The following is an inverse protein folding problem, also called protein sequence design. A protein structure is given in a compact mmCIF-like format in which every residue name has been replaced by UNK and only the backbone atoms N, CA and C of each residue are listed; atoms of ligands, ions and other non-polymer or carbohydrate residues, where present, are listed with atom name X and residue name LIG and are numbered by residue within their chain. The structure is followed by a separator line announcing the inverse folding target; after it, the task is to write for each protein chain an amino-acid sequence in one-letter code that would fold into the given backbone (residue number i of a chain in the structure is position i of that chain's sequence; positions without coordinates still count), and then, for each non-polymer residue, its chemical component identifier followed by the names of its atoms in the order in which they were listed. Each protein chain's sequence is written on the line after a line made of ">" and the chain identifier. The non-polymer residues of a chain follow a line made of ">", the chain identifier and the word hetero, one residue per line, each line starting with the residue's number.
data_IF_093227803178
#
_entry.id   IF_093227803178
#
_cell.length_a   1.000
_cell.length_b   1.000
_cell.length_c   1.000
_cell.angle_alpha   90.00
_cell.angle_beta   90.00
_cell.angle_gamma   90.00
#
_symmetry.space_group_name_H-M   'P 1'
#
loop_
_entity.id
_entity.type
_entity.pdbx_description
1 polymer ?
#
# COMPACT_ATOMS: atom_id res chain seq x y z
N UNK A 1 -3.06 -15.81 -10.85
CA UNK A 1 -2.45 -14.77 -9.96
C UNK A 1 -2.79 -15.20 -7.84
N UNK A 2 -2.06 -15.64 -7.44
CA UNK A 2 -2.10 -15.88 -5.68
C UNK A 2 -1.55 -17.36 -5.23
N UNK A 3 -0.66 -17.69 -6.38
CA UNK A 3 0.44 -18.96 -5.70
C UNK A 3 1.21 -18.78 -4.79
N UNK A 4 1.90 -17.65 -4.61
CA UNK A 4 1.93 -17.41 -3.04
C UNK A 4 1.97 -17.67 -2.08
N UNK A 5 0.17 -17.50 -2.13
CA UNK A 5 -0.69 -17.91 -0.24
C UNK A 5 -0.43 -19.33 -0.31
N UNK A 6 -0.40 -20.30 -1.38
CA UNK A 6 -0.41 -21.28 -1.20
C UNK A 6 0.74 -21.80 -0.63
N UNK A 7 1.96 -21.27 -0.93
CA UNK A 7 3.64 -21.19 -0.82
C UNK A 7 3.42 -20.87 0.76
N UNK A 8 3.39 -19.98 1.57
CA UNK A 8 2.83 -19.17 2.59
C UNK A 8 2.40 -19.92 3.65
N UNK A 9 0.92 -20.14 3.37
CA UNK A 9 0.42 -20.88 4.04
C UNK A 9 0.47 -22.54 4.29
N UNK A 10 0.12 -23.18 3.24
CA UNK A 10 0.82 -24.74 3.26
C UNK A 10 1.88 -25.11 2.80
N UNK A 11 3.25 -24.34 2.41
CA UNK A 11 4.44 -24.63 2.27
C UNK A 11 4.91 -23.93 3.83
N UNK A 12 6.45 -23.80 3.71
CA UNK A 12 7.36 -23.04 4.71
C UNK A 12 7.79 -21.68 4.63
N UNK A 13 6.50 -21.17 5.26
CA UNK A 13 6.50 -19.73 5.77
C UNK A 13 7.58 -19.01 6.62
N UNK A 14 8.71 -19.75 6.86
CA UNK A 14 10.01 -19.33 6.85
C UNK A 14 10.49 -19.01 6.21
N UNK A 15 10.19 -18.91 5.27
CA UNK A 15 11.36 -18.64 3.64
C UNK A 15 10.28 -17.59 2.77
N UNK A 16 8.69 -17.54 2.89
CA UNK A 16 8.13 -16.62 2.73
C UNK A 16 7.88 -15.50 3.59
N UNK A 17 8.11 -14.17 2.80
CA UNK A 17 8.34 -12.68 3.84
C UNK A 17 7.07 -12.23 4.21
N UNK A 18 6.92 -12.12 5.75
CA UNK A 18 5.84 -11.32 6.33
C UNK A 18 5.43 -10.00 5.60
N UNK A 19 4.34 -9.96 4.92
CA UNK A 19 3.74 -8.48 4.16
C UNK A 19 3.96 -7.37 5.19
N UNK A 20 3.58 -7.66 6.83
CA UNK A 20 3.50 -6.40 7.32
C UNK A 20 4.86 -5.60 7.72
N UNK A 21 5.54 -6.60 7.97
CA UNK A 21 7.21 -6.32 8.46
C UNK A 21 7.95 -6.29 7.42
N UNK A 22 8.14 -5.90 6.41
CA UNK A 22 8.82 -5.47 4.96
C UNK A 22 9.39 -4.38 4.64
N UNK A 23 10.53 -3.68 4.61
CA UNK A 23 11.59 -5.10 4.17
C UNK A 23 12.29 -5.53 5.26
N UNK A 24 12.90 -6.70 4.86
CA UNK A 24 13.56 -7.24 6.06
C UNK A 24 15.30 -6.73 6.24
N UNK A 25 15.69 -7.49 4.89
CA UNK A 25 16.96 -6.68 4.13
C UNK A 25 17.21 -5.48 4.27
N UNK A 26 18.97 -4.76 4.23
CA UNK A 26 19.06 -3.61 4.18
C UNK A 26 18.51 -3.32 2.90
N UNK A 27 18.25 -1.82 2.49
CA UNK A 27 18.26 -1.74 0.70
C UNK A 27 19.32 -1.62 -0.35
N UNK A 28 20.86 -1.48 0.56
CA UNK A 28 22.53 -1.39 -0.14
C UNK A 28 22.87 -3.20 -0.58
N UNK A 29 21.51 -4.35 0.14
CA UNK A 29 22.08 -5.34 -0.02
C UNK A 29 22.03 -6.08 -1.35
N UNK A 30 23.89 -6.36 -1.56
CA UNK A 30 24.29 -6.44 -3.15
C UNK A 30 24.48 -5.45 -3.98
N UNK A 31 23.75 -4.12 -3.90
CA UNK A 31 23.64 -3.05 -4.43
C UNK A 31 24.98 -1.83 -4.08
N UNK A 32 26.23 -2.12 -4.55
CA UNK A 32 27.52 -1.12 -4.39
C UNK A 32 26.70 0.78 -4.08
N UNK A 33 26.09 0.71 -5.34
CA UNK A 33 25.68 2.53 -5.28
C UNK A 33 24.13 2.07 -5.87
N UNK A 34 23.41 2.18 -4.70
CA UNK A 34 21.76 2.65 -4.67
C UNK A 34 21.44 3.60 -5.37
N UNK A 35 20.70 4.42 -5.99
CA UNK A 35 20.44 5.86 -6.70
C UNK A 35 18.93 5.46 -5.63
N UNK A 36 19.02 6.78 -5.39
CA UNK A 36 16.91 7.12 -4.59
C UNK A 36 16.59 7.32 -5.69
N UNK A 37 15.26 7.22 -5.41
CA UNK A 37 13.86 7.83 -6.18
C UNK A 37 13.88 9.41 -6.06
N UNK A 38 13.57 9.68 -7.30
CA UNK A 38 13.48 11.22 -7.72
C UNK A 38 12.62 11.82 -7.35
N UNK A 39 12.33 12.38 -6.67
CA UNK A 39 11.07 13.17 -5.53
C UNK A 39 10.61 13.80 -5.80
N UNK A 40 10.25 13.99 -7.19
CA UNK A 40 9.71 15.34 -8.45
C UNK A 40 8.02 15.69 -7.99
N UNK A 41 7.72 14.93 -6.69
CA UNK A 41 6.52 15.35 -6.08
C UNK A 41 6.75 16.69 -4.89
N UNK A 42 6.77 17.84 -5.75
CA UNK A 42 6.88 18.85 -4.33
C UNK A 42 5.80 18.68 -3.87
N UNK A 43 6.43 18.15 -2.28
CA UNK A 43 5.51 18.74 -0.93
C UNK A 43 5.39 20.12 -0.65
N UNK A 44 4.99 21.09 -0.86
CA UNK A 44 4.39 22.33 -0.71
C UNK A 44 4.89 23.08 -1.72
N UNK A 45 3.61 23.90 -1.90
CA UNK A 45 3.27 25.17 -2.42
C UNK A 45 1.92 25.65 -1.34
N UNK A 46 1.82 26.19 -0.79
CA UNK A 46 0.50 27.72 -0.28
C UNK A 46 -1.02 26.99 -0.71
N UNK A 47 -1.79 26.40 0.54
CA UNK A 47 -2.90 26.71 1.14
C UNK A 47 -3.81 26.62 0.13
N UNK A 48 -4.02 25.12 0.20
CA UNK A 48 -5.30 24.57 -1.11
C UNK A 48 -5.26 23.64 -2.40
N UNK A 49 -4.18 22.97 -1.64
CA UNK A 49 -3.77 21.65 -2.65
C UNK A 49 -4.80 20.65 -1.99
N UNK A 50 -5.68 19.71 -3.27
CA UNK A 50 -6.11 18.76 -2.84
C UNK A 50 -5.66 17.52 -2.47
N UNK A 51 -6.11 17.01 -1.20
CA UNK A 51 -5.92 16.22 -0.31
C UNK A 51 -5.64 14.74 -1.34
N UNK A 52 -5.72 13.99 -2.31
CA UNK A 52 -5.35 13.02 -2.50
C UNK A 52 -5.34 12.33 -1.56
N UNK A 53 -6.58 11.60 -1.24
CA UNK A 53 -6.68 10.62 -0.03
C UNK A 53 -5.15 9.98 0.11
N UNK A 54 -4.89 10.01 1.39
CA UNK A 54 -3.93 8.79 1.61
C UNK A 54 -4.72 7.25 1.09
N UNK A 55 -4.32 6.24 0.61
CA UNK A 55 -4.88 5.46 -0.21
C UNK A 55 -5.76 4.33 0.59
N UNK A 56 -6.66 4.79 1.34
CA UNK A 56 -7.50 3.77 2.19
C UNK A 56 -8.73 4.62 3.27
N UNK A 57 -8.68 5.73 2.79
CA UNK A 57 -10.21 6.38 3.01
C UNK A 57 -11.40 6.63 1.46
N UNK A 58 -11.39 5.48 0.82
CA UNK A 58 -12.77 5.31 0.27
C UNK A 58 -13.95 5.10 1.01
N UNK A 59 -14.62 6.48 1.72
CA UNK A 59 -15.61 6.88 2.15
C UNK A 59 -16.80 5.69 1.11
N UNK A 60 -17.43 5.29 1.63
CA UNK A 60 -18.82 4.76 0.95
C UNK A 60 -19.59 5.16 0.86
N UNK A 61 -20.10 5.38 -0.34
CA UNK A 61 -21.27 6.64 -1.10
C UNK A 61 -22.37 5.87 0.01
N UNK A 62 -22.87 7.50 0.70
CA UNK A 62 -24.40 7.07 1.11
C UNK A 62 -25.54 6.35 0.32
N UNK A 63 -25.71 5.03 1.38
CA UNK A 63 -26.81 4.28 0.38
C UNK A 63 -28.09 5.56 0.55
N UNK A 64 -28.94 5.34 -0.64
CA UNK A 64 -29.81 6.06 -0.67
C UNK A 64 -30.97 5.10 0.43
N UNK A 65 -31.35 5.77 1.58
CA UNK A 65 -32.34 5.48 2.17
C UNK A 65 -33.39 4.30 1.31
N UNK A 66 -33.84 3.05 1.50
CA UNK A 66 -34.77 2.91 0.76
C UNK A 66 -36.10 3.44 1.71
N UNK A 67 -36.70 4.20 1.00
CA UNK A 67 -38.43 4.51 1.26
C UNK A 67 -39.56 3.58 0.84
N UNK A 68 -39.60 2.47 2.31
CA UNK A 68 -40.47 1.99 2.27
C UNK A 68 -41.78 2.52 1.98
N UNK A 69 -42.47 3.12 0.98
CA UNK A 69 -43.65 3.48 0.92
C UNK A 69 -44.84 2.37 1.69
N UNK A 70 -45.25 2.97 2.65
CA UNK A 70 -46.44 1.73 3.47
C UNK A 70 -48.05 1.91 2.34
#
# INVERSE_FOLDING_TARGET
>A
MGAHLVRRYLGDASVEPDPLQMPTFPPDYGFPERKERDGGHTAGDDGRTAEAPAAGLLRPLPHPAAQVQA
#
